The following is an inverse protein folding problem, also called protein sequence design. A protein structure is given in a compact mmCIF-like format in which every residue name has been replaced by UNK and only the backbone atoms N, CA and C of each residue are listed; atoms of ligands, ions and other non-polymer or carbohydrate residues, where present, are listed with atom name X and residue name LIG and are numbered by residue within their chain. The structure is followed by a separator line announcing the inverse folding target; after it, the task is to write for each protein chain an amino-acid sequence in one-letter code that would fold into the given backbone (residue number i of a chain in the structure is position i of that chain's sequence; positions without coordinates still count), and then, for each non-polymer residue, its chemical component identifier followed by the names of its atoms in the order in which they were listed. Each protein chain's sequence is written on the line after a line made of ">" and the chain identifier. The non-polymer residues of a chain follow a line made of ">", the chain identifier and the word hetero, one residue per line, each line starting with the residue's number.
data_IF_176165649541
#
_entry.id   IF_176165649541
#
_cell.length_a   1.000
_cell.length_b   1.000
_cell.length_c   1.000
_cell.angle_alpha   90.00
_cell.angle_beta   90.00
_cell.angle_gamma   90.00
#
_symmetry.space_group_name_H-M   'P 1'
#
loop_
_entity.id
_entity.type
_entity.pdbx_description
1 polymer ?
#
# COMPACT_ATOMS: atom_id res chain seq x y z
N UNK A 1 -10.07 -54.37 -16.94
CA UNK A 1 -9.50 -53.07 -18.19
C UNK A 1 -8.36 -53.04 -17.51
N UNK A 2 -7.56 -52.78 -16.60
CA UNK A 2 -5.90 -53.30 -16.73
C UNK A 2 -5.60 -54.34 -16.91
N UNK A 3 -6.05 -55.87 -17.19
CA UNK A 3 -5.34 -56.87 -17.74
C UNK A 3 -5.40 -56.93 -19.09
N UNK A 4 -6.06 -55.78 -19.89
CA UNK A 4 -6.04 -55.88 -21.54
C UNK A 4 -5.01 -55.19 -22.07
N UNK A 5 -4.38 -54.27 -21.24
CA UNK A 5 -3.63 -53.27 -21.88
C UNK A 5 -2.09 -53.86 -21.36
N UNK A 6 -2.22 -54.83 -20.14
CA UNK A 6 -1.01 -55.09 -19.84
C UNK A 6 -0.38 -56.40 -21.15
N UNK A 7 -1.80 -57.20 -21.79
CA UNK A 7 -1.35 -57.80 -23.04
C UNK A 7 -1.05 -57.02 -24.07
N UNK A 8 -1.46 -56.20 -24.29
CA UNK A 8 -1.53 -55.26 -25.60
C UNK A 8 0.28 -54.55 -25.65
N UNK A 9 1.11 -53.83 -24.48
CA UNK A 9 2.21 -53.55 -24.48
C UNK A 9 3.42 -54.29 -24.31
N UNK A 10 2.94 -56.10 -25.09
CA UNK A 10 3.72 -57.14 -24.75
C UNK A 10 3.73 -57.18 -25.99
N UNK A 11 3.62 -56.68 -27.18
CA UNK A 11 3.81 -56.26 -28.81
C UNK A 11 4.87 -55.54 -29.04
N UNK A 12 6.05 -55.67 -29.45
CA UNK A 12 6.65 -54.34 -29.67
C UNK A 12 6.45 -53.38 -30.53
N UNK A 13 5.69 -53.25 -31.25
CA UNK A 13 5.04 -52.61 -32.39
C UNK A 13 4.21 -51.90 -31.66
N UNK A 14 3.04 -52.20 -31.12
CA UNK A 14 2.18 -51.43 -30.13
C UNK A 14 3.35 -50.73 -28.79
N UNK A 15 4.13 -51.16 -28.21
CA UNK A 15 4.71 -50.51 -27.43
C UNK A 15 5.60 -49.03 -28.29
N UNK A 16 5.81 -49.63 -29.38
CA UNK A 16 7.07 -48.63 -29.94
C UNK A 16 6.02 -47.37 -30.70
N UNK A 17 4.96 -47.64 -31.21
CA UNK A 17 4.14 -46.34 -31.54
C UNK A 17 3.12 -46.07 -30.40
N UNK A 18 3.00 -46.08 -29.26
CA UNK A 18 2.42 -45.91 -27.70
C UNK A 18 3.76 -44.62 -27.56
N UNK A 19 5.04 -45.47 -27.02
CA UNK A 19 6.15 -44.21 -27.58
C UNK A 19 6.36 -42.96 -27.77
N UNK A 20 6.26 -43.64 -29.32
CA UNK A 20 6.90 -42.42 -30.29
C UNK A 20 5.21 -41.67 -30.48
N UNK A 21 4.21 -41.98 -30.13
CA UNK A 21 3.05 -40.87 -30.11
C UNK A 21 2.94 -40.01 -29.01
N UNK A 22 3.29 -40.87 -27.97
CA UNK A 22 3.22 -39.81 -26.35
C UNK A 22 4.75 -38.99 -26.55
N UNK A 23 5.94 -39.14 -27.15
CA UNK A 23 6.79 -38.01 -27.17
C UNK A 23 6.50 -37.43 -28.44
N UNK A 24 6.15 -37.56 -29.25
CA UNK A 24 5.95 -36.66 -30.50
C UNK A 24 4.73 -35.79 -29.87
N UNK A 25 3.88 -36.40 -29.30
CA UNK A 25 2.94 -35.25 -28.72
C UNK A 25 3.15 -34.43 -27.78
N UNK A 26 4.27 -34.65 -26.41
CA UNK A 26 4.48 -33.92 -25.79
C UNK A 26 5.74 -32.51 -26.84
N UNK A 27 6.59 -33.03 -27.46
CA UNK A 27 7.47 -32.05 -28.30
C UNK A 27 6.50 -31.25 -28.86
N UNK A 28 5.30 -31.86 -29.65
CA UNK A 28 4.39 -30.62 -30.57
C UNK A 28 3.99 -29.72 -29.43
N UNK A 29 2.88 -30.46 -28.71
CA UNK A 29 2.50 -29.58 -27.32
C UNK A 29 3.42 -28.17 -26.93
N UNK A 30 4.94 -28.96 -26.35
CA UNK A 30 6.22 -27.97 -25.53
C UNK A 30 6.22 -26.74 -26.69
N UNK A 31 6.26 -27.34 -27.55
CA UNK A 31 7.13 -26.33 -28.94
C UNK A 31 6.03 -25.35 -29.57
N UNK A 32 4.50 -25.66 -29.53
CA UNK A 32 3.84 -24.55 -29.71
C UNK A 32 3.35 -24.22 -29.02
N UNK A 33 3.37 -24.17 -27.33
CA UNK A 33 3.13 -23.74 -26.42
C UNK A 33 4.01 -22.51 -26.07
N UNK A 34 5.25 -22.75 -26.40
CA UNK A 34 6.39 -21.70 -25.99
C UNK A 34 6.41 -20.79 -27.58
N UNK A 35 6.08 -21.06 -28.41
CA UNK A 35 6.18 -20.27 -29.54
C UNK A 35 4.71 -19.57 -29.41
N UNK A 36 3.76 -19.90 -28.85
CA UNK A 36 2.53 -19.10 -28.74
C UNK A 36 2.74 -17.67 -27.83
N UNK A 37 2.74 -18.58 -26.73
CA UNK A 37 3.32 -17.71 -25.46
C UNK A 37 4.38 -16.56 -25.47
N UNK A 38 5.28 -16.71 -25.94
CA UNK A 38 6.25 -15.73 -27.02
C UNK A 38 5.40 -15.20 -27.49
N UNK A 39 5.19 -15.78 -28.65
CA UNK A 39 4.26 -14.67 -29.98
C UNK A 39 3.55 -13.70 -29.34
N UNK A 40 2.76 -14.32 -28.43
CA UNK A 40 1.31 -13.70 -27.82
C UNK A 40 2.10 -12.36 -26.42
N UNK A 41 2.74 -12.89 -25.73
CA UNK A 41 3.45 -12.42 -24.86
C UNK A 41 4.28 -10.74 -25.17
N UNK A 42 5.04 -11.02 -26.45
CA UNK A 42 5.65 -10.05 -27.24
C UNK A 42 4.36 -8.57 -27.98
N UNK A 43 3.32 -9.57 -28.98
CA UNK A 43 2.67 -9.08 -28.99
C UNK A 43 1.46 -7.78 -28.21
N UNK A 44 1.16 -8.54 -26.98
CA UNK A 44 0.49 -8.14 -26.49
C UNK A 44 0.89 -7.07 -25.46
N UNK A 45 2.60 -6.97 -24.88
CA UNK A 45 3.46 -6.03 -24.73
C UNK A 45 3.44 -5.02 -25.51
N UNK A 46 3.61 -4.99 -26.69
CA UNK A 46 4.28 -3.98 -27.97
C UNK A 46 2.50 -3.60 -27.97
N UNK A 47 1.71 -3.70 -28.10
CA UNK A 47 0.29 -3.30 -28.03
C UNK A 47 0.06 -2.17 -27.17
N UNK A 48 0.06 -3.01 -25.79
CA UNK A 48 -0.43 -2.04 -24.53
C UNK A 48 0.84 -0.95 -24.18
N UNK A 49 1.74 -1.27 -24.66
CA UNK A 49 3.06 -0.13 -24.33
C UNK A 49 2.34 1.01 -25.34
N UNK A 50 2.45 0.76 -26.80
CA UNK A 50 2.01 1.98 -27.67
C UNK A 50 0.77 2.40 -26.90
N UNK A 51 -0.25 2.05 -26.84
CA UNK A 51 -1.50 2.56 -26.20
C UNK A 51 -1.43 3.52 -25.50
N UNK A 52 -0.42 2.68 -23.99
CA UNK A 52 -0.26 3.57 -22.70
C UNK A 52 0.59 4.67 -22.82
N UNK A 53 1.57 4.67 -24.05
CA UNK A 53 2.09 5.63 -24.30
C UNK A 53 1.60 6.98 -25.19
N UNK A 54 0.53 6.50 -25.77
CA UNK A 54 0.08 7.46 -26.42
C UNK A 54 -1.65 7.92 -25.76
N UNK A 55 -1.74 7.34 -25.16
CA UNK A 55 -2.89 7.80 -24.02
C UNK A 55 -2.16 8.73 -22.83
N UNK A 56 -1.04 8.00 -22.26
CA UNK A 56 -0.22 8.77 -21.59
C UNK A 56 0.04 10.43 -21.97
N UNK A 57 0.80 10.49 -23.01
CA UNK A 57 1.49 11.64 -23.67
C UNK A 57 0.06 13.02 -23.81
N UNK A 58 -1.15 12.74 -24.07
CA UNK A 58 -2.24 12.98 -24.85
C UNK A 58 -2.44 13.53 -23.44
N UNK A 59 -3.01 12.78 -22.12
CA UNK A 59 -3.66 13.46 -20.72
C UNK A 59 -2.38 14.65 -20.43
N UNK A 60 -1.32 13.97 -20.43
CA UNK A 60 0.08 15.04 -19.74
C UNK A 60 -0.33 16.25 -21.23
N UNK A 61 -0.03 15.93 -22.21
CA UNK A 61 -0.24 17.12 -23.12
C UNK A 61 -1.56 18.23 -22.41
N UNK A 62 -2.90 17.93 -22.21
CA UNK A 62 -3.94 18.47 -21.98
C UNK A 62 -3.59 18.81 -20.61
N UNK A 63 -2.98 17.89 -19.57
CA UNK A 63 -2.75 18.84 -17.86
C UNK A 63 -2.15 19.88 -18.26
N UNK A 64 -1.06 19.77 -18.98
CA UNK A 64 -0.03 20.71 -19.19
C UNK A 64 -0.27 22.29 -19.84
N UNK A 65 -1.37 22.28 -21.03
CA UNK A 65 -2.01 23.15 -21.29
C UNK A 65 -3.07 23.89 -20.50
N UNK A 66 -3.72 22.99 -19.60
CA UNK A 66 -4.30 23.87 -18.65
C UNK A 66 -3.81 24.03 -17.56
N UNK A 67 -3.64 23.77 -17.08
CA UNK A 67 -2.44 24.84 -16.13
C UNK A 67 -1.50 25.51 -16.74
N UNK A 68 -1.59 25.76 -17.75
CA UNK A 68 -0.80 26.94 -18.98
C UNK A 68 -1.88 28.00 -18.92
N UNK A 69 -3.23 27.75 -19.07
CA UNK A 69 -4.22 28.53 -19.28
C UNK A 69 -4.41 29.06 -17.65
N UNK A 70 -4.17 28.52 -16.64
CA UNK A 70 -4.98 28.92 -15.40
C UNK A 70 -3.65 29.99 -14.75
N UNK A 71 -2.39 29.28 -15.16
CA UNK A 71 -1.58 30.10 -14.59
C UNK A 71 -1.10 31.25 -15.01
N UNK A 72 -1.47 31.96 -16.52
CA UNK A 72 -1.73 32.42 -17.25
C UNK A 72 -2.92 33.74 -16.81
N UNK A 73 -3.72 32.73 -17.05
CA UNK A 73 -4.98 33.76 -16.43
C UNK A 73 -4.74 34.56 -14.92
N UNK A 74 -4.38 33.70 -13.83
CA UNK A 74 -3.92 34.37 -12.78
C UNK A 74 -2.95 35.32 -12.77
N UNK A 75 -2.06 35.48 -13.41
CA UNK A 75 -0.69 36.07 -13.82
C UNK A 75 -1.50 37.68 -14.04
N UNK A 76 -2.35 37.59 -15.21
CA UNK A 76 -3.10 38.62 -15.75
C UNK A 76 -4.13 39.19 -14.97
N UNK A 77 -4.77 38.77 -14.02
CA UNK A 77 -5.34 39.02 -13.16
C UNK A 77 -4.67 40.08 -12.18
N UNK A 78 -3.55 39.11 -11.55
CA UNK A 78 -2.60 39.59 -10.56
C UNK A 78 -1.70 41.36 -11.19
N UNK A 79 -1.40 40.88 -12.51
CA UNK A 79 -0.99 42.31 -13.09
C UNK A 79 -2.39 43.65 -13.10
N UNK A 80 -3.23 43.25 -13.65
CA UNK A 80 -4.21 44.15 -14.14
C UNK A 80 -4.99 44.46 -12.31
N UNK A 81 -5.19 43.83 -11.53
CA UNK A 81 -4.74 44.22 -9.99
C UNK A 81 -3.88 45.39 -9.99
N UNK A 82 -2.59 45.08 -9.59
CA UNK A 82 -1.38 45.94 -9.25
C UNK A 82 -1.33 47.26 -10.59
N UNK A 83 -1.44 47.16 -11.58
CA UNK A 83 -1.27 48.16 -12.35
C UNK A 83 -2.50 49.29 -11.70
N UNK A 84 -3.75 48.39 -11.83
CA UNK A 84 -4.87 49.32 -11.45
C UNK A 84 -4.84 50.36 -10.14
N UNK A 85 -3.99 49.63 -9.05
CA UNK A 85 -3.83 50.28 -7.59
C UNK A 85 -2.62 50.86 -7.98
N UNK A 86 -1.66 50.48 -8.87
CA UNK A 86 -0.62 51.66 -9.18
C UNK A 86 -0.85 53.09 -9.72
N UNK A 87 -1.84 53.07 -10.50
CA UNK A 87 -2.58 53.98 -11.42
C UNK A 87 -3.69 55.12 -10.40
N UNK A 88 -4.48 54.15 -9.69
CA UNK A 88 -5.08 54.82 -9.01
C UNK A 88 -4.50 55.77 -7.69
N UNK A 89 -3.52 54.90 -7.25
CA UNK A 89 -2.49 55.87 -5.76
C UNK A 89 -1.54 56.69 -6.89
N UNK A 90 -0.83 57.10 -8.09
CA UNK A 90 -0.38 58.05 -8.90
C UNK A 90 -1.45 58.71 -9.39
N UNK A 91 -2.78 58.54 -9.73
CA UNK A 91 -3.62 59.67 -10.15
C UNK A 91 -3.85 60.31 -8.38
N UNK A 92 -4.07 59.95 -8.04
CA UNK A 92 -4.43 60.32 -6.45
C UNK A 92 -3.31 61.82 -6.00
N UNK A 93 -2.29 61.13 -6.21
CA UNK A 93 -1.54 61.75 -5.73
C UNK A 93 -0.88 63.02 -6.72
N UNK A 94 -1.12 63.06 -8.06
CA UNK A 94 -1.23 63.53 -8.84
C UNK A 94 -2.60 64.68 -9.35
N UNK A 95 -3.32 64.86 -8.54
CA UNK A 95 -4.71 65.54 -8.79
C UNK A 95 -4.66 67.07 -7.64
N UNK A 96 -4.48 68.03 -8.21
CA UNK A 96 -4.56 69.26 -7.54
C UNK A 96 -5.30 69.51 -6.58
N UNK A 97 -6.04 69.14 -6.17
CA UNK A 97 -7.26 68.78 -5.66
C UNK A 97 -6.93 67.88 -4.28
N UNK A 98 -5.47 67.41 -4.09
CA UNK A 98 -5.42 66.20 -3.08
C UNK A 98 -3.98 66.73 -1.95
N UNK A 99 -3.45 68.01 -2.74
CA UNK A 99 -2.61 68.44 -1.79
C UNK A 99 -3.16 69.04 -0.17
N UNK A 100 -4.50 69.15 0.09
CA UNK A 100 -4.81 69.56 1.09
C UNK A 100 -5.72 68.39 1.76
N UNK A 101 -5.68 66.79 1.61
CA UNK A 101 -6.20 66.29 2.48
C UNK A 101 -5.44 65.77 3.65
N UNK A 102 -4.43 65.71 3.83
CA UNK A 102 -3.72 64.84 4.84
C UNK A 102 -3.66 64.93 6.25
N UNK A 103 -5.09 66.03 6.60
CA UNK A 103 -5.94 66.27 8.08
C UNK A 103 -7.01 66.21 7.94
N UNK A 104 -7.90 65.48 7.20
CA UNK A 104 -9.16 65.19 7.82
C UNK A 104 -9.37 63.84 7.88
N UNK A 105 -9.52 63.78 9.42
CA UNK A 105 -10.24 62.41 9.78
C UNK A 105 -10.10 60.74 9.21
N UNK A 106 -9.69 59.77 10.13
CA UNK A 106 -9.84 58.38 10.14
C UNK A 106 -11.77 58.24 10.28
N UNK A 107 -12.11 57.73 10.03
CA UNK A 107 -13.66 57.56 10.25
C UNK A 107 -13.23 56.32 10.89
N UNK A 108 -14.25 56.18 12.09
CA UNK A 108 -14.38 55.57 13.52
C UNK A 108 -14.64 54.40 12.69
N UNK A 109 -13.97 53.37 13.69
CA UNK A 109 -13.89 52.51 13.19
C UNK A 109 -15.67 51.29 13.43
N UNK A 110 -16.06 51.08 12.12
CA UNK A 110 -17.08 50.89 11.65
C UNK A 110 -16.98 49.08 13.02
N UNK A 111 -17.66 49.10 14.37
CA UNK A 111 -17.60 48.38 15.01
C UNK A 111 -18.32 47.09 13.89
N UNK A 112 -17.47 45.64 13.87
CA UNK A 112 -18.27 44.44 12.77
C UNK A 112 -19.72 44.32 13.63
N UNK A 113 -20.98 44.46 12.16
CA UNK A 113 -21.86 44.28 13.11
C UNK A 113 -21.96 42.90 13.95
N UNK A 114 -22.66 42.52 15.13
CA UNK A 114 -22.70 40.89 15.96
C UNK A 114 -23.44 40.70 14.71
N UNK A 115 -22.38 39.55 15.14
CA UNK A 115 -22.65 38.30 14.27
C UNK A 115 -23.99 37.64 13.73
N UNK A 116 -25.01 37.35 13.07
CA UNK A 116 -26.57 37.22 12.23
C UNK A 116 -26.27 36.06 13.59
N UNK A 117 -27.58 35.77 13.89
CA UNK A 117 -28.35 35.10 14.57
C UNK A 117 -27.99 33.32 13.78
N UNK A 118 -27.71 32.45 14.75
CA UNK A 118 -27.27 31.01 14.54
C UNK A 118 -28.25 30.53 13.51
N UNK A 119 -27.93 30.21 12.22
CA UNK A 119 -29.28 29.86 11.23
C UNK A 119 -29.95 28.24 11.70
N UNK A 120 -31.38 27.92 11.72
CA UNK A 120 -32.10 27.10 12.48
C UNK A 120 -31.68 25.58 11.78
N UNK A 121 -30.90 24.55 11.94
CA UNK A 121 -30.22 23.64 11.71
C UNK A 121 -31.54 22.65 10.85
N UNK A 122 -32.26 22.90 11.07
CA UNK A 122 -33.39 21.98 9.79
C UNK A 122 -33.53 22.61 9.12
N UNK A 123 -33.76 23.90 8.71
CA UNK A 123 -34.26 24.83 8.04
C UNK A 123 -33.43 25.73 7.32
N UNK A 124 -32.20 25.62 7.47
CA UNK A 124 -31.27 26.65 7.10
C UNK A 124 -30.64 25.84 5.53
N UNK A 125 -30.18 26.85 4.74
CA UNK A 125 -29.22 26.20 3.25
C UNK A 125 -28.30 26.07 3.77
N UNK A 126 -27.80 24.55 3.09
CA UNK A 126 -26.73 23.47 3.63
C UNK A 126 -25.52 24.69 3.39
N UNK A 127 -24.92 25.57 2.87
CA UNK A 127 -24.15 26.41 2.78
C UNK A 127 -23.66 27.03 4.33
N UNK A 128 -24.95 27.75 4.83
CA UNK A 128 -24.96 28.46 5.64
C UNK A 128 -24.58 27.50 7.10
N UNK A 129 -25.18 26.09 7.00
CA UNK A 129 -25.08 25.18 7.63
C UNK A 129 -23.92 24.28 8.04
N UNK A 130 -22.84 24.41 7.10
CA UNK A 130 -21.73 24.02 6.85
C UNK A 130 -20.69 24.93 7.61
N UNK A 131 -20.68 26.65 7.20
CA UNK A 131 -19.67 27.15 7.32
C UNK A 131 -20.11 27.88 8.92
N UNK A 132 -21.52 27.75 9.87
CA UNK A 132 -21.81 27.92 11.27
C UNK A 132 -21.57 26.73 11.92
N UNK A 133 -21.92 25.25 11.14
CA UNK A 133 -21.72 23.94 12.11
C UNK A 133 -20.98 23.28 12.06
N UNK A 134 -20.03 22.89 11.04
CA UNK A 134 -19.21 21.99 10.30
C UNK A 134 -17.87 22.47 10.51
N UNK A 135 -17.65 23.52 9.44
CA UNK A 135 -16.36 23.99 9.68
C UNK A 135 -15.20 24.67 10.63
N UNK A 136 -15.92 25.47 11.65
CA UNK A 136 -15.16 25.75 12.50
C UNK A 136 -14.97 24.44 13.72
N UNK A 137 -15.14 23.12 13.76
CA UNK A 137 -14.98 22.12 14.10
C UNK A 137 -13.94 21.44 13.41
N UNK A 138 -14.44 21.33 11.88
CA UNK A 138 -13.22 20.46 10.66
C UNK A 138 -12.37 21.18 10.61
N UNK A 139 -12.13 22.50 10.10
CA UNK A 139 -10.86 23.21 9.90
C UNK A 139 -9.99 23.50 10.53
N UNK A 140 -9.57 23.80 11.88
CA UNK A 140 -8.75 23.14 12.81
C UNK A 140 -8.18 21.85 12.44
N UNK A 141 -9.04 20.84 12.60
CA UNK A 141 -8.94 19.11 12.38
C UNK A 141 -8.01 18.93 11.10
N UNK A 142 -8.36 19.44 10.10
CA UNK A 142 -7.56 19.32 8.57
C UNK A 142 -6.33 20.26 8.83
N UNK A 143 -6.12 21.41 9.44
CA UNK A 143 -5.03 21.99 9.55
C UNK A 143 -3.93 21.23 10.48
N UNK A 144 -4.21 20.80 11.67
CA UNK A 144 -3.45 19.82 12.41
C UNK A 144 -2.98 18.67 11.38
N UNK A 145 -3.99 18.03 11.02
CA UNK A 145 -4.10 16.63 9.86
C UNK A 145 -2.92 16.76 8.82
N UNK A 146 -3.34 18.15 8.32
CA UNK A 146 -1.70 18.69 7.25
C UNK A 146 -0.88 19.04 7.46
N UNK A 147 -0.79 19.77 9.03
CA UNK A 147 0.89 19.61 9.53
C UNK A 147 1.35 18.29 10.35
N UNK A 148 0.73 17.22 10.27
CA UNK A 148 0.99 15.95 10.80
C UNK A 148 1.89 15.08 9.76
N UNK A 149 0.77 15.23 8.35
CA UNK A 149 1.43 14.52 7.32
C UNK A 149 2.28 14.92 6.73
N UNK A 150 2.51 16.38 6.63
CA UNK A 150 3.72 16.74 6.67
C UNK A 150 4.69 16.29 7.40
N UNK A 151 4.70 16.04 8.88
CA UNK A 151 6.08 15.24 9.38
C UNK A 151 6.15 13.85 8.84
N UNK A 152 5.34 13.02 8.68
CA UNK A 152 5.05 11.99 8.29
C UNK A 152 5.86 11.57 7.01
N UNK A 153 6.20 13.27 5.95
CA UNK A 153 6.61 13.03 4.47
C UNK A 153 5.87 12.58 3.99
N UNK A 154 3.96 12.67 4.11
CA UNK A 154 3.83 11.95 3.36
C UNK A 154 3.43 12.89 1.59
N UNK A 155 3.82 13.91 1.64
CA UNK A 155 3.97 14.82 0.45
C UNK A 155 5.32 14.49 -0.69
N UNK A 156 6.28 13.98 0.32
CA UNK A 156 7.17 13.42 -0.25
C UNK A 156 6.90 11.76 -0.74
N UNK A 157 6.53 10.86 -0.34
CA UNK A 157 6.25 9.77 -0.17
C UNK A 157 5.61 9.27 -0.72
N UNK A 158 5.39 8.27 -2.35
CA UNK A 158 4.56 7.88 -2.98
C UNK A 158 3.23 6.91 -1.92
N UNK A 159 4.10 6.01 -0.82
CA UNK A 159 2.85 5.34 0.07
C UNK A 159 3.50 5.85 1.26
N UNK A 160 2.74 5.95 2.67
CA UNK A 160 3.09 5.99 4.04
C UNK A 160 2.33 5.00 4.91
N UNK A 161 2.54 5.05 5.56
CA UNK A 161 1.67 4.68 7.11
C UNK A 161 0.20 4.94 7.20
N UNK A 162 0.45 6.53 7.24
CA UNK A 162 -0.33 7.64 7.52
C UNK A 162 -1.67 7.35 6.90
N UNK A 163 -2.30 7.63 8.01
CA UNK A 163 -3.92 7.06 7.26
C UNK A 163 -4.91 8.66 8.02
N UNK A 164 -5.06 9.76 6.92
CA UNK A 164 -5.81 11.04 7.30
C UNK A 164 -7.13 10.51 8.19
N UNK A 165 -7.94 10.07 7.23
CA UNK A 165 -9.42 9.95 8.46
C UNK A 165 -9.46 9.18 9.49
N UNK A 166 -8.56 8.21 9.70
CA UNK A 166 -7.85 7.66 11.51
C UNK A 166 -7.50 8.75 12.42
N UNK A 167 -6.31 9.99 11.89
CA UNK A 167 -5.91 11.09 12.69
C UNK A 167 -7.49 12.05 12.46
N UNK A 168 -7.96 12.13 11.53
CA UNK A 168 -8.76 13.75 12.02
C UNK A 168 -10.02 12.96 12.94
N UNK A 169 -10.29 11.60 12.71
CA UNK A 169 -11.32 10.91 13.72
C UNK A 169 -10.83 10.77 15.06
N UNK A 170 -9.65 10.69 15.26
CA UNK A 170 -8.80 10.31 16.89
C UNK A 170 -9.06 11.79 17.36
N UNK A 171 -8.49 13.07 16.58
CA UNK A 171 -8.64 14.65 16.73
C UNK A 171 -9.73 15.25 16.96
N UNK A 172 -10.72 14.75 16.00
CA UNK A 172 -12.32 14.96 16.65
C UNK A 172 -12.78 14.88 18.12
N UNK A 173 -12.14 13.56 17.74
CA UNK A 173 -12.77 12.22 19.36
C UNK A 173 -12.42 13.43 20.73
N UNK A 174 -11.00 13.52 20.52
CA UNK A 174 -10.30 13.97 21.79
C UNK A 174 -11.03 15.62 21.91
N UNK A 175 -10.82 16.40 20.82
CA UNK A 175 -11.33 18.06 21.08
C UNK A 175 -12.62 18.01 20.93
N UNK A 176 -13.82 17.23 21.30
CA UNK A 176 -14.79 17.31 21.39
C UNK A 176 -15.21 17.87 22.67
N UNK A 177 -15.67 19.46 22.63
CA UNK A 177 -15.73 20.24 23.97
C UNK A 177 -17.06 19.38 25.27
N UNK A 178 -17.60 18.42 24.16
CA UNK A 178 -19.18 18.40 25.20
C UNK A 178 -18.45 16.94 25.99
N UNK A 179 -17.43 16.05 25.82
CA UNK A 179 -16.92 15.57 26.70
C UNK A 179 -15.61 15.44 27.38
N UNK A 180 -15.55 15.58 28.64
CA UNK A 180 -14.65 15.80 29.36
C UNK A 180 -13.54 14.20 29.54
N UNK A 181 -12.04 14.47 29.46
CA UNK A 181 -11.28 13.46 29.94
C UNK A 181 -11.01 12.46 28.40
N UNK A 182 -10.49 12.94 27.54
CA UNK A 182 -10.39 12.65 26.27
C UNK A 182 -8.98 12.34 25.68
N UNK A 183 -8.29 13.20 26.13
CA UNK A 183 -6.94 13.73 25.79
C UNK A 183 -5.93 12.90 24.75
N UNK A 184 -5.39 11.56 25.81
CA UNK A 184 -4.79 10.57 25.49
C UNK A 184 -5.43 9.39 24.92
N UNK A 185 -7.20 9.32 24.47
CA UNK A 185 -7.46 7.87 23.82
C UNK A 185 -7.07 7.94 22.43
N UNK A 186 -6.24 7.18 22.03
CA UNK A 186 -5.97 5.94 20.64
C UNK A 186 -6.56 5.75 19.80
N UNK A 187 -6.94 5.54 18.41
CA UNK A 187 -8.02 5.53 17.70
C UNK A 187 -8.74 4.14 18.12
N UNK A 188 -7.88 3.05 18.36
CA UNK A 188 -8.28 1.28 18.81
C UNK A 188 -8.86 1.85 19.88
N UNK A 189 -8.63 2.83 20.63
CA UNK A 189 -9.47 2.81 22.01
C UNK A 189 -10.58 3.00 22.16
N UNK A 190 -10.86 3.40 20.60
CA UNK A 190 -12.63 4.54 20.87
C UNK A 190 -13.18 3.36 20.72
N UNK A 191 -14.53 3.43 21.79
CA UNK A 191 -15.46 2.30 21.97
C UNK A 191 -15.91 2.42 20.69
N UNK A 192 -16.61 3.33 19.75
CA UNK A 192 -17.15 2.52 18.05
C UNK A 192 -16.14 1.88 17.46
N UNK A 193 -15.14 2.31 17.61
CA UNK A 193 -13.71 2.17 16.42
C UNK A 193 -13.62 0.24 16.77
N UNK A 194 -13.22 0.17 18.70
CA UNK A 194 -12.83 -1.02 18.43
C UNK A 194 -14.23 -2.01 18.11
N UNK A 195 -15.53 -1.63 18.55
CA UNK A 195 -16.77 -2.39 18.04
C UNK A 195 -16.36 -2.41 16.12
N UNK A 196 -16.23 -1.62 15.71
CA UNK A 196 -16.03 -1.84 14.38
C UNK A 196 -14.87 -2.65 14.13
N UNK A 197 -13.59 -2.62 14.43
CA UNK A 197 -12.54 -3.52 14.01
C UNK A 197 -13.00 -4.98 14.34
N UNK A 198 -13.59 -5.28 15.61
CA UNK A 198 -13.80 -6.66 15.94
C UNK A 198 -14.73 -7.42 14.62
N UNK A 199 -15.40 -6.78 13.78
CA UNK A 199 -16.26 -7.25 12.85
C UNK A 199 -15.38 -6.93 11.51
N UNK A 200 -14.50 -6.04 11.48
CA UNK A 200 -13.96 -5.37 10.09
C UNK A 200 -12.64 -5.26 10.57
N UNK A 201 -11.90 -6.60 10.33
CA UNK A 201 -9.93 -6.64 10.95
C UNK A 201 -9.56 -5.90 9.69
N UNK A 202 -8.67 -5.09 9.92
CA UNK A 202 -7.91 -4.02 8.90
C UNK A 202 -6.41 -5.13 8.92
N UNK A 203 -6.05 -5.05 7.22
CA UNK A 203 -5.38 -5.86 7.02
C UNK A 203 -4.21 -5.42 7.46
N UNK A 204 -2.79 -6.19 7.71
CA UNK A 204 -1.67 -5.72 8.50
C UNK A 204 -0.75 -4.87 7.51
N UNK A 205 -0.14 -3.54 8.05
CA UNK A 205 0.44 -2.85 6.81
C UNK A 205 1.82 -3.87 6.69
N UNK A 206 2.45 -3.44 5.64
CA UNK A 206 3.64 -3.80 4.69
C UNK A 206 4.51 -3.89 5.25
N UNK A 207 5.41 -4.93 5.70
CA UNK A 207 6.79 -4.47 6.76
C UNK A 207 7.27 -3.24 6.36
N UNK A 208 7.66 -3.15 4.85
CA UNK A 208 8.40 -1.89 4.40
C UNK A 208 7.71 -0.39 5.16
N UNK A 209 6.18 -0.53 5.27
CA UNK A 209 5.90 0.66 5.54
C UNK A 209 6.17 1.07 7.07
N UNK A 210 6.61 -0.08 7.96
CA UNK A 210 6.01 -0.60 9.31
C UNK A 210 8.23 0.11 10.15
N UNK A 211 8.88 -0.81 9.10
CA UNK A 211 10.34 -0.53 9.48
C UNK A 211 10.90 1.17 9.35
N UNK A 212 11.91 0.83 10.41
CA UNK A 212 12.47 1.91 10.08
C UNK A 212 13.89 1.79 9.39
N UNK A 213 14.17 2.63 8.57
CA UNK A 213 15.63 2.30 7.67
C UNK A 213 16.51 1.80 8.10
N UNK A 214 17.00 1.70 9.92
CA UNK A 214 17.97 0.77 10.28
C UNK A 214 17.49 -0.87 10.54
N UNK A 215 16.36 -0.66 10.91
CA UNK A 215 15.46 -2.00 10.89
C UNK A 215 15.61 -2.70 9.33
N UNK A 216 15.17 -1.94 8.07
CA UNK A 216 15.10 -2.35 6.91
C UNK A 216 16.29 -2.41 6.16
N UNK A 217 17.41 -2.05 6.88
CA UNK A 217 18.98 -2.15 6.64
C UNK A 217 19.54 -3.14 7.00
N UNK A 218 19.19 -3.92 8.59
CA UNK A 218 19.78 -4.67 9.10
C UNK A 218 19.22 -6.00 8.62
N UNK A 219 17.39 -6.32 8.47
CA UNK A 219 16.97 -7.38 7.28
C UNK A 219 17.76 -7.06 6.10
N UNK A 220 18.08 -6.66 5.16
CA UNK A 220 18.30 -6.42 3.99
C UNK A 220 19.87 -7.06 3.93
N UNK A 221 20.70 -6.39 4.76
CA UNK A 221 22.10 -7.03 4.94
C UNK A 221 22.04 -8.18 5.36
N UNK A 222 21.28 -8.81 6.28
CA UNK A 222 21.36 -10.01 6.90
C UNK A 222 21.22 -11.04 5.71
N UNK A 223 19.91 -10.56 4.95
CA UNK A 223 19.24 -11.58 3.55
C UNK A 223 20.46 -11.79 2.21
N UNK A 224 21.31 -10.52 2.26
CA UNK A 224 22.43 -10.37 1.46
C UNK A 224 23.88 -11.20 1.75
N UNK A 225 23.91 -11.16 2.87
CA UNK A 225 25.31 -11.91 3.92
C UNK A 225 25.04 -13.49 3.64
N UNK A 226 23.62 -13.77 3.80
CA UNK A 226 23.26 -15.07 3.35
C UNK A 226 23.10 -15.51 2.08
N UNK A 227 22.45 -14.54 0.85
CA UNK A 227 23.02 -14.55 -0.22
C UNK A 227 24.31 -15.24 -1.08
N UNK A 228 25.27 -14.10 -0.65
CA UNK A 228 25.91 -14.70 -1.05
C UNK A 228 27.16 -15.73 -0.78
N UNK A 229 26.80 -16.24 0.80
CA UNK A 229 27.13 -17.51 1.23
C UNK A 229 26.58 -18.16 0.49
N UNK A 230 25.21 -18.43 0.06
CA UNK A 230 24.02 -19.48 -1.09
C UNK A 230 25.19 -19.26 -2.09
N UNK A 231 25.91 -18.46 -2.45
CA UNK A 231 26.54 -18.37 -3.85
C UNK A 231 27.73 -19.31 -3.73
N UNK A 232 28.45 -19.35 -2.75
CA UNK A 232 29.64 -20.22 -2.75
C UNK A 232 29.34 -21.57 -3.28
N UNK A 233 29.90 -22.29 -4.29
CA UNK A 233 30.50 -23.27 -4.92
C UNK A 233 30.30 -24.41 -4.07
N UNK A 234 30.78 -24.46 -3.40
CA UNK A 234 31.31 -25.50 -2.15
C UNK A 234 29.61 -25.64 -1.27
N UNK A 235 29.19 -24.34 -1.00
CA UNK A 235 27.70 -24.36 -0.14
C UNK A 235 26.83 -24.85 -1.18
N UNK A 236 26.68 -24.87 -2.73
CA UNK A 236 25.60 -25.26 -3.45
C UNK A 236 25.65 -26.50 -3.54
N UNK A 237 26.80 -27.14 -3.61
CA UNK A 237 27.18 -28.44 -3.63
C UNK A 237 26.81 -29.24 -2.65
N UNK A 238 26.86 -28.41 -1.36
CA UNK A 238 27.14 -29.29 0.32
C UNK A 238 24.96 -29.18 0.16
N UNK A 239 24.61 -27.89 -0.02
CA UNK A 239 22.69 -28.12 -0.40
C UNK A 239 21.97 -29.29 -0.94
N UNK A 240 22.92 -29.67 -2.52
CA UNK A 240 22.33 -30.41 -3.45
C UNK A 240 22.47 -31.88 -2.76
N UNK A 241 23.99 -32.52 -1.98
CA UNK A 241 24.21 -33.38 -1.59
C UNK A 241 23.15 -33.53 -0.07
N UNK A 242 22.67 -32.20 0.51
CA UNK A 242 21.78 -32.57 1.75
C UNK A 242 20.07 -32.93 1.28
N UNK A 243 19.98 -32.46 -0.16
CA UNK A 243 18.47 -32.87 -0.81
C UNK A 243 18.39 -33.96 -1.14
N UNK A 244 19.77 -34.13 -1.90
CA UNK A 244 19.96 -35.98 -2.25
C UNK A 244 19.78 -37.00 -0.82
N UNK A 245 20.34 -36.72 -0.31
CA UNK A 245 20.75 -37.37 0.94
C UNK A 245 19.13 -37.35 1.66
N UNK A 246 18.61 -36.10 1.97
CA UNK A 246 16.81 -36.83 2.19
C UNK A 246 15.62 -37.63 1.27
N UNK A 247 16.19 -37.18 0.32
CA UNK A 247 15.41 -37.93 -0.87
C UNK A 247 15.82 -39.44 -0.71
N UNK A 248 17.20 -39.56 -0.66
CA UNK A 248 17.30 -41.11 -0.19
C UNK A 248 17.07 -41.80 0.92
N UNK A 249 17.17 -40.65 1.80
CA UNK A 249 16.84 -41.64 3.40
C UNK A 249 15.07 -41.46 3.51
N UNK A 250 14.34 -40.87 2.21
CA UNK A 250 12.84 -40.70 2.35
C UNK A 250 12.35 -42.18 3.11
N UNK A 251 11.74 -42.17 4.01
CA UNK A 251 10.96 -43.37 4.39
C UNK A 251 12.13 -44.10 5.33
N UNK A 252 13.22 -43.59 5.85
CA UNK A 252 14.24 -44.41 6.86
C UNK A 252 13.15 -44.79 7.52
N UNK A 253 12.45 -43.76 8.65
CA UNK A 253 11.51 -44.19 9.76
C UNK A 253 10.80 -45.79 9.23
N UNK A 254 10.39 -45.78 7.94
CA UNK A 254 9.35 -46.35 7.97
C UNK A 254 10.22 -47.78 7.63
N UNK A 255 11.55 -47.88 7.06
CA UNK A 255 12.10 -49.21 6.42
C UNK A 255 12.73 -49.63 7.98
N UNK A 256 13.23 -48.31 8.70
CA UNK A 256 13.73 -49.01 10.23
C UNK A 256 12.81 -50.03 10.98
N UNK A 257 11.18 -49.04 10.28
CA UNK A 257 10.18 -50.02 11.74
C UNK A 257 9.61 -51.24 11.13
N UNK A 258 10.16 -51.40 9.61
CA UNK A 258 9.25 -52.78 9.15
C UNK A 258 10.52 -53.35 9.22
N UNK A 259 11.85 -53.18 9.50
CA UNK A 259 13.36 -53.99 9.60
C UNK A 259 12.70 -54.58 11.37
N UNK A 260 12.51 -53.42 11.98
CA UNK A 260 12.54 -54.00 13.72
C UNK A 260 10.83 -55.25 13.98
N UNK A 261 10.06 -54.91 13.09
CA UNK A 261 8.70 -55.89 12.93
C UNK A 261 8.82 -56.50 12.54
N UNK A 262 9.45 -57.30 11.65
CA UNK A 262 10.13 -58.27 10.73
C UNK A 262 10.98 -59.12 12.08
N UNK A 263 11.92 -58.54 12.54
CA UNK A 263 13.24 -58.73 13.08
C UNK A 263 12.55 -59.48 14.95
N UNK A 264 11.31 -58.81 15.15
CA UNK A 264 10.84 -58.76 16.55
C UNK A 264 8.94 -58.77 16.04
N UNK A 265 8.34 -59.64 16.30
CA UNK A 265 7.09 -59.72 15.94
C UNK A 265 6.64 -59.18 17.32
N UNK A 266 6.00 -57.98 17.71
CA UNK A 266 5.60 -57.69 18.88
C UNK A 266 6.19 -56.17 18.95
N UNK A 267 7.27 -55.67 18.88
CA UNK A 267 7.80 -54.78 19.38
C UNK A 267 6.99 -53.12 18.95
N UNK A 268 6.60 -52.56 19.90
CA UNK A 268 5.89 -51.27 19.72
C UNK A 268 7.10 -50.63 20.03
N UNK A 269 7.24 -49.57 19.17
CA UNK A 269 8.09 -48.14 19.66
C UNK A 269 7.57 -47.41 20.62
N UNK A 270 8.15 -47.33 21.48
CA UNK A 270 7.48 -46.23 22.69
C UNK A 270 8.23 -44.82 22.51
N UNK A 271 7.27 -44.46 21.65
CA UNK A 271 7.45 -42.90 21.05
C UNK A 271 7.03 -42.26 22.98
N UNK A 272 7.93 -41.26 22.92
CA UNK A 272 7.83 -40.53 24.10
C UNK A 272 6.64 -39.42 23.98
N UNK A 273 5.78 -39.91 24.87
CA UNK A 273 4.55 -38.56 24.92
C UNK A 273 5.15 -37.76 24.89
N UNK A 274 4.20 -37.00 24.27
CA UNK A 274 4.84 -35.20 24.24
C UNK A 274 4.47 -34.48 25.49
N UNK A 275 4.63 -35.12 26.76
CA UNK A 275 4.25 -34.30 27.56
C UNK A 275 5.78 -34.32 28.12
N UNK A 276 7.27 -34.89 28.19
CA UNK A 276 8.12 -34.19 28.43
C UNK A 276 9.18 -33.25 28.44
N UNK A 277 8.70 -33.36 26.47
CA UNK A 277 9.81 -31.94 25.66
C UNK A 277 9.25 -30.65 26.55
N UNK A 278 7.99 -30.08 27.32
CA UNK A 278 8.04 -29.14 28.24
C UNK A 278 8.25 -28.48 29.61
N UNK A 279 9.32 -29.72 29.79
CA UNK A 279 9.78 -29.70 31.28
C UNK A 279 11.16 -29.15 31.08
N UNK A 280 12.01 -29.51 30.08
CA UNK A 280 13.53 -28.84 29.63
C UNK A 280 13.70 -27.30 29.17
N UNK A 281 12.30 -26.58 29.02
CA UNK A 281 12.45 -25.48 28.28
C UNK A 281 12.37 -23.97 29.28
N UNK A 282 12.26 -24.87 30.74
CA UNK A 282 12.01 -23.93 31.63
C UNK A 282 13.09 -23.72 32.46
N UNK A 283 14.19 -24.21 32.29
CA UNK A 283 15.68 -24.38 33.28
C UNK A 283 16.71 -23.94 31.83
N UNK A 284 16.70 -23.22 31.23
CA UNK A 284 17.61 -22.04 30.43
C UNK A 284 17.07 -20.99 29.92
#
# INVERSE_FOLDING_TARGET
>A
MLQRLRLSLKSPTIYLSIYLSIYLSIYLFQSAHIYLSIYLSIYLSIYLSIYLFQSAHIYLSYFSFLISIYFSLIISICLSISVCSYLSIHFTISHPACIGYSLIDIPEQQTKPSPPPAPDKKTSIPREYLEHYVFPILEPALTEMLKQAKIEKCFERKRTKFNACDYITEYLYRNNKTFKNRDNVKLRDIPFVKEWLKEHPRPPLPKSLLWTEDEAAVVIQSFWRGYLVRRLKEIQELRQWQREWREENQGIHAQVNDFWKKKMPGWQQVTPSSSTENQLVSMS
#
